data_IF_350548572961
#
_entry.id   IF_350548572961
#
_cell.length_a   1.000
_cell.length_b   1.000
_cell.length_c   1.000
_cell.angle_alpha   90.00
_cell.angle_beta   90.00
_cell.angle_gamma   90.00
#
_symmetry.space_group_name_H-M   'P 1'
#
loop_
_entity.id
_entity.type
_entity.pdbx_description
1 polymer ?
#
# COMPACT_ATOMS: atom_id res chain seq x y z
N UNK A 1 19.90 4.45 -40.37
CA UNK A 1 20.44 3.98 -38.92
C UNK A 1 19.34 3.96 -37.96
N UNK A 2 18.87 2.72 -37.62
CA UNK A 2 18.22 2.98 -36.28
C UNK A 2 18.43 1.55 -35.38
N UNK A 3 18.68 2.38 -34.42
CA UNK A 3 19.43 1.67 -32.92
C UNK A 3 18.39 1.62 -31.72
N UNK A 4 17.45 0.42 -31.89
CA UNK A 4 16.60 -0.02 -30.71
C UNK A 4 17.21 0.04 -29.26
N UNK A 5 16.28 0.21 -28.58
CA UNK A 5 16.78 0.37 -27.15
C UNK A 5 16.85 -1.39 -26.59
N UNK A 6 18.20 -1.82 -25.92
CA UNK A 6 18.28 -2.69 -24.62
C UNK A 6 17.08 -2.92 -23.74
N UNK A 7 16.67 -3.83 -23.79
CA UNK A 7 15.41 -4.55 -22.87
C UNK A 7 16.25 -5.04 -21.02
N UNK A 8 16.24 -4.51 -20.25
CA UNK A 8 16.63 -4.48 -19.07
C UNK A 8 15.47 -5.92 -18.37
N UNK A 9 15.71 -6.82 -18.30
CA UNK A 9 14.86 -7.79 -17.82
C UNK A 9 14.77 -8.30 -16.08
N UNK A 10 13.54 -8.17 -15.90
CA UNK A 10 13.36 -8.59 -14.11
C UNK A 10 12.62 -10.09 -14.61
N UNK A 11 13.25 -11.52 -13.25
CA UNK A 11 12.67 -12.50 -13.39
C UNK A 11 12.24 -12.82 -12.63
N UNK A 12 10.45 -13.10 -11.81
CA UNK A 12 10.10 -13.90 -11.55
C UNK A 12 8.47 -14.18 -12.00
N UNK A 13 8.39 -15.40 -12.10
CA UNK A 13 6.81 -15.69 -11.78
C UNK A 13 6.59 -16.49 -13.19
N UNK A 14 7.46 -17.59 -13.97
CA UNK A 14 7.47 -18.10 -15.01
C UNK A 14 7.07 -19.82 -14.80
N UNK A 15 6.52 -20.22 -14.17
CA UNK A 15 7.04 -21.63 -13.56
C UNK A 15 5.76 -22.71 -14.19
N UNK A 16 4.81 -22.81 -14.20
CA UNK A 16 3.48 -23.53 -14.47
C UNK A 16 2.84 -23.13 -15.73
N UNK A 17 3.25 -21.82 -16.46
CA UNK A 17 2.61 -21.68 -17.78
C UNK A 17 2.96 -22.53 -19.07
N UNK A 18 4.29 -22.82 -19.39
CA UNK A 18 4.84 -23.14 -20.26
C UNK A 18 4.29 -24.70 -20.14
N UNK A 19 3.92 -25.75 -19.49
CA UNK A 19 4.18 -27.40 -19.53
C UNK A 19 2.74 -27.07 -20.36
N UNK A 20 1.66 -26.62 -19.59
CA UNK A 20 0.30 -27.00 -20.27
C UNK A 20 0.16 -26.75 -21.76
N UNK A 21 0.77 -25.35 -22.04
CA UNK A 21 1.31 -24.69 -23.73
C UNK A 21 1.66 -26.08 -24.84
N UNK A 22 3.01 -26.64 -24.23
CA UNK A 22 3.62 -27.43 -24.93
C UNK A 22 2.62 -29.04 -25.21
N UNK A 23 1.78 -29.57 -24.20
CA UNK A 23 1.39 -30.71 -24.60
C UNK A 23 -0.04 -30.58 -25.23
N UNK A 24 -0.50 -29.64 -25.74
CA UNK A 24 -1.50 -28.79 -26.65
C UNK A 24 -1.51 -28.77 -28.33
N UNK A 25 0.11 -28.56 -28.63
CA UNK A 25 0.36 -28.23 -29.55
C UNK A 25 1.49 -29.86 -30.67
N UNK A 26 1.36 -30.96 -29.71
CA UNK A 26 2.45 -31.83 -30.05
C UNK A 26 0.77 -33.21 -30.32
N UNK A 27 -0.03 -32.76 -30.06
CA UNK A 27 -1.21 -33.91 -30.28
C UNK A 27 -1.35 -34.42 -31.97
N UNK A 28 -0.79 -35.16 -32.97
CA UNK A 28 -1.29 -35.45 -34.32
C UNK A 28 -1.65 -36.95 -34.26
N UNK A 29 -2.97 -36.75 -34.76
CA UNK A 29 -3.35 -38.34 -34.62
C UNK A 29 -3.02 -39.09 -35.22
N UNK A 30 -2.11 -38.39 -36.52
CA UNK A 30 -1.68 -39.12 -37.90
C UNK A 30 -0.72 -39.87 -37.21
N UNK A 31 -0.05 -39.96 -36.20
CA UNK A 31 1.57 -40.61 -36.21
C UNK A 31 1.59 -41.45 -34.94
N UNK A 32 0.13 -42.03 -35.32
CA UNK A 32 -0.03 -43.56 -34.42
C UNK A 32 -0.40 -44.50 -35.65
N UNK A 33 -0.03 -44.66 -36.40
CA UNK A 33 -0.27 -45.55 -37.92
C UNK A 33 1.41 -46.19 -38.10
N UNK A 34 1.61 -46.83 -38.06
CA UNK A 34 2.93 -47.43 -38.32
C UNK A 34 3.72 -48.47 -37.89
N UNK A 35 3.72 -49.78 -37.02
CA UNK A 35 4.82 -51.29 -37.53
C UNK A 35 3.55 -52.01 -37.29
N UNK A 36 3.67 -52.40 -38.62
CA UNK A 36 2.91 -53.79 -39.40
C UNK A 36 4.04 -54.42 -39.53
N UNK A 37 3.58 -55.68 -39.70
CA UNK A 37 4.23 -57.06 -40.03
C UNK A 37 5.62 -57.29 -39.39
N UNK A 38 5.74 -58.35 -38.09
CA UNK A 38 6.30 -59.72 -38.70
C UNK A 38 5.41 -61.00 -38.23
N UNK A 39 4.60 -61.62 -38.92
CA UNK A 39 3.88 -62.48 -38.45
C UNK A 39 4.02 -63.71 -37.71
N UNK A 40 3.96 -64.21 -37.30
CA UNK A 40 4.07 -65.39 -36.23
C UNK A 40 2.50 -66.23 -36.01
N UNK A 41 2.19 -67.16 -36.82
CA UNK A 41 1.14 -68.11 -36.44
C UNK A 41 1.23 -68.93 -35.14
N UNK A 42 0.18 -68.15 -33.97
CA UNK A 42 0.29 -68.68 -32.63
C UNK A 42 -1.38 -69.09 -32.88
N UNK A 43 -1.88 -70.35 -32.54
CA UNK A 43 -3.49 -70.54 -32.28
C UNK A 43 -4.12 -69.91 -31.38
N UNK A 44 -5.17 -70.12 -31.20
CA UNK A 44 -6.61 -69.34 -30.47
C UNK A 44 -6.18 -69.35 -28.86
N UNK A 45 -5.93 -69.31 -28.23
CA UNK A 45 -5.42 -69.03 -26.78
C UNK A 45 -4.89 -67.67 -26.47
N UNK A 46 -4.20 -66.73 -27.38
CA UNK A 46 -3.66 -65.35 -26.81
C UNK A 46 -5.04 -64.44 -27.08
N UNK A 47 -6.17 -64.34 -27.08
CA UNK A 47 -6.82 -63.35 -27.01
C UNK A 47 -6.92 -62.83 -25.85
N UNK A 48 -6.93 -63.81 -25.02
CA UNK A 48 -7.99 -63.34 -24.08
C UNK A 48 -6.99 -62.48 -22.62
N UNK A 49 -5.55 -62.62 -22.86
CA UNK A 49 -4.63 -61.99 -22.18
C UNK A 49 -4.14 -60.76 -22.66
N UNK A 50 -4.03 -60.57 -24.40
CA UNK A 50 -4.42 -59.23 -24.44
C UNK A 50 -5.03 -58.10 -23.89
N UNK A 51 -6.28 -58.24 -24.22
CA UNK A 51 -7.68 -57.70 -23.21
C UNK A 51 -7.85 -57.41 -22.35
N UNK A 52 -6.82 -58.69 -21.55
CA UNK A 52 -7.13 -58.42 -19.97
C UNK A 52 -6.00 -56.77 -19.68
N UNK A 53 -5.22 -57.26 -20.43
CA UNK A 53 -3.65 -56.61 -19.96
C UNK A 53 -4.17 -54.60 -20.21
N UNK A 54 -4.63 -55.25 -21.33
CA UNK A 54 -5.03 -53.29 -22.09
C UNK A 54 -6.23 -52.62 -20.81
N UNK A 55 -7.13 -53.93 -20.41
CA UNK A 55 -7.82 -53.13 -19.29
C UNK A 55 -7.51 -53.15 -18.49
N UNK A 56 -6.17 -53.34 -18.30
CA UNK A 56 -5.66 -53.16 -16.79
C UNK A 56 -4.74 -51.62 -16.86
N UNK A 57 -4.37 -51.65 -17.68
CA UNK A 57 -3.56 -50.51 -18.07
C UNK A 57 -4.40 -49.34 -17.96
N UNK A 58 -5.49 -49.22 -19.19
CA UNK A 58 -6.95 -48.21 -18.71
C UNK A 58 -7.30 -47.72 -17.61
N UNK A 59 -7.35 -48.61 -16.44
CA UNK A 59 -7.80 -48.44 -15.19
C UNK A 59 -6.79 -48.14 -14.82
N UNK A 60 -5.61 -48.50 -14.90
CA UNK A 60 -4.28 -47.77 -13.93
C UNK A 60 -4.41 -46.10 -14.62
N UNK A 61 -4.56 -45.79 -15.48
CA UNK A 61 -4.21 -44.69 -15.96
C UNK A 61 -5.47 -43.93 -16.04
N UNK A 62 -6.66 -44.50 -15.61
CA UNK A 62 -7.53 -43.63 -14.96
C UNK A 62 -7.64 -43.16 -13.51
N UNK A 63 -6.94 -44.02 -12.67
CA UNK A 63 -6.83 -44.22 -11.58
C UNK A 63 -5.66 -43.40 -10.82
N UNK A 64 -4.64 -42.95 -12.30
CA UNK A 64 -3.85 -42.07 -11.79
C UNK A 64 -3.91 -40.73 -12.03
N UNK A 65 -5.41 -40.57 -13.39
CA UNK A 65 -5.84 -39.30 -14.03
C UNK A 65 -6.72 -38.63 -12.29
N UNK A 66 -7.36 -39.57 -11.85
CA UNK A 66 -7.98 -38.85 -10.77
C UNK A 66 -7.44 -38.81 -9.76
N UNK A 67 -6.47 -38.98 -9.70
CA UNK A 67 -5.06 -39.07 -7.81
C UNK A 67 -4.66 -37.46 -8.32
N UNK A 68 -4.51 -37.48 -10.03
CA UNK A 68 -3.54 -36.15 -10.00
C UNK A 68 -4.91 -35.03 -9.58
N UNK A 69 -6.40 -35.02 -10.10
CA UNK A 69 -7.32 -34.08 -9.89
C UNK A 69 -7.46 -34.00 -8.69
N UNK A 70 -7.82 -34.57 -7.99
CA UNK A 70 -7.74 -34.79 -6.20
C UNK A 70 -6.76 -33.92 -5.70
N UNK A 71 -5.42 -34.10 -6.52
CA UNK A 71 -4.19 -33.93 -5.74
C UNK A 71 -4.18 -32.36 -6.04
N UNK A 72 -4.64 -31.95 -7.14
CA UNK A 72 -4.72 -30.25 -7.64
C UNK A 72 -5.31 -29.69 -6.40
N UNK A 73 -4.70 -28.54 -5.72
CA UNK A 73 -4.88 -27.65 -4.73
C UNK A 73 -6.06 -26.60 -5.28
N UNK A 74 -6.40 -26.10 -6.54
CA UNK A 74 -6.80 -26.04 -7.04
C UNK A 74 -8.39 -26.32 -7.32
N UNK A 75 -9.43 -25.27 -7.46
CA UNK A 75 -10.70 -25.82 -7.74
C UNK A 75 -11.23 -26.19 -9.21
N UNK A 76 -11.58 -27.53 -9.17
CA UNK A 76 -11.71 -28.30 -10.76
C UNK A 76 -13.28 -27.90 -10.75
N UNK A 77 -13.86 -27.93 -12.06
CA UNK A 77 -15.52 -27.86 -11.73
C UNK A 77 -15.39 -28.58 -13.34
N UNK A 78 -16.46 -29.42 -13.90
CA UNK A 78 -16.70 -30.28 -15.39
C UNK A 78 -18.42 -30.23 -15.17
N UNK A 79 -18.80 -29.64 -15.79
CA UNK A 79 -20.03 -29.26 -16.44
C UNK A 79 -20.70 -29.93 -17.63
N UNK A 80 -21.53 -30.19 -18.11
CA UNK A 80 -21.99 -30.32 -19.70
C UNK A 80 -22.48 -29.70 -20.14
N UNK A 81 -22.14 -30.11 -21.66
CA UNK A 81 -21.99 -28.67 -22.58
C UNK A 81 -23.32 -27.74 -23.06
N UNK A 82 -24.69 -27.81 -22.21
CA UNK A 82 -25.99 -27.02 -22.15
C UNK A 82 -25.97 -25.68 -21.30
N UNK A 83 -25.94 -24.91 -22.53
CA UNK A 83 -25.21 -23.59 -21.93
C UNK A 83 -26.95 -22.33 -21.62
N UNK A 84 -28.38 -23.70 -21.66
CA UNK A 84 -29.53 -22.67 -21.89
C UNK A 84 -29.94 -22.15 -20.61
N UNK A 85 -31.13 -21.81 -20.43
CA UNK A 85 -32.06 -21.01 -19.54
C UNK A 85 -30.92 -21.14 -17.92
N UNK A 86 -30.81 -22.61 -17.60
CA UNK A 86 -30.70 -22.81 -16.36
C UNK A 86 -28.82 -22.62 -16.24
N UNK A 87 -28.09 -22.51 -17.25
CA UNK A 87 -26.66 -22.62 -17.29
C UNK A 87 -26.36 -24.38 -17.61
N UNK A 88 -24.90 -24.58 -18.03
CA UNK A 88 -24.56 -25.65 -17.73
C UNK A 88 -24.53 -26.74 -16.21
N UNK A 89 -24.82 -28.04 -16.33
CA UNK A 89 -25.12 -28.35 -15.19
C UNK A 89 -23.63 -29.03 -14.96
N UNK A 90 -23.28 -28.72 -13.14
CA UNK A 90 -21.85 -29.86 -12.60
C UNK A 90 -22.57 -31.01 -12.39
N UNK A 91 -21.12 -31.99 -13.16
CA UNK A 91 -21.47 -33.20 -13.28
C UNK A 91 -20.15 -33.77 -12.28
N UNK A 92 -19.14 -32.76 -12.12
CA UNK A 92 -18.05 -33.17 -11.31
C UNK A 92 -17.49 -32.10 -10.33
N UNK A 93 -17.14 -31.69 -9.51
CA UNK A 93 -16.11 -31.17 -8.63
C UNK A 93 -14.76 -32.07 -7.79
N UNK A 94 -13.55 -31.25 -8.06
CA UNK A 94 -13.02 -32.14 -7.10
C UNK A 94 -12.66 -31.26 -5.62
N UNK A 95 -11.91 -32.26 -5.02
CA UNK A 95 -11.98 -31.83 -3.10
C UNK A 95 -11.24 -30.57 -2.83
N UNK A 96 -10.20 -29.37 -4.20
CA UNK A 96 -10.15 -28.20 -4.14
C UNK A 96 -11.19 -27.24 -4.25
N UNK A 97 -11.98 -27.58 -4.95
CA UNK A 97 -13.42 -26.98 -5.47
C UNK A 97 -14.18 -26.59 -3.48
N UNK A 98 -14.43 -27.76 -2.81
CA UNK A 98 -14.86 -28.42 -1.67
C UNK A 98 -14.63 -27.53 -0.16
N UNK A 99 -13.07 -27.55 -0.24
CA UNK A 99 -12.49 -26.44 0.71
C UNK A 99 -12.12 -25.14 0.13
N UNK A 100 -12.50 -24.73 -1.53
CA UNK A 100 -12.61 -23.34 -1.45
C UNK A 100 -14.15 -22.62 -1.19
N UNK A 101 -14.94 -23.23 -1.62
CA UNK A 101 -16.46 -22.81 -1.89
C UNK A 101 -17.19 -23.41 -0.51
N UNK A 102 -16.69 -24.04 0.52
CA UNK A 102 -17.31 -24.67 1.30
C UNK A 102 -18.49 -25.72 1.00
N UNK A 103 -18.84 -26.15 -0.60
CA UNK A 103 -19.96 -26.70 -0.71
C UNK A 103 -19.54 -28.19 -0.97
N UNK A 104 -20.29 -29.19 -0.47
CA UNK A 104 -19.80 -30.72 -0.62
C UNK A 104 -20.72 -30.80 -2.31
N UNK A 105 -19.75 -32.18 -2.63
CA UNK A 105 -19.94 -32.32 -4.11
C UNK A 105 -21.37 -32.90 -4.39
N UNK A 106 -21.57 -33.35 -3.51
CA UNK A 106 -23.44 -34.10 -3.37
C UNK A 106 -23.94 -32.71 -3.51
N UNK A 107 -24.32 -31.81 -2.91
CA UNK A 107 -25.10 -30.56 -2.21
C UNK A 107 -25.03 -29.77 -4.32
N UNK A 108 -23.82 -29.99 -4.79
CA UNK A 108 -23.90 -29.12 -6.16
C UNK A 108 -23.85 -29.90 -7.65
N UNK A 109 -23.36 -31.21 -7.43
CA UNK A 109 -23.86 -31.24 -8.74
C UNK A 109 -25.33 -32.16 -8.78
N UNK A 110 -25.42 -31.70 -10.18
CA UNK A 110 -26.75 -31.52 -10.85
C UNK A 110 -27.56 -30.30 -10.91
N UNK A 111 -26.70 -28.87 -10.05
CA UNK A 111 -26.71 -28.14 -9.97
C UNK A 111 -25.73 -26.46 -10.65
N UNK A 112 -26.57 -25.55 -11.07
CA UNK A 112 -26.16 -24.85 -12.04
C UNK A 112 -24.74 -23.44 -11.48
N UNK A 113 -23.32 -23.89 -11.97
CA UNK A 113 -22.08 -22.99 -11.11
C UNK A 113 -22.84 -21.53 -10.79
N UNK A 114 -24.45 -20.84 -11.21
CA UNK A 114 -24.38 -20.13 -10.91
C UNK A 114 -24.66 -19.82 -9.52
N UNK A 115 -25.15 -20.59 -8.24
CA UNK A 115 -24.85 -20.65 -7.32
C UNK A 115 -23.76 -20.36 -6.08
N UNK A 116 -22.56 -19.63 -6.68
CA UNK A 116 -21.44 -18.85 -5.86
C UNK A 116 -21.80 -17.42 -6.63
N UNK A 117 -22.81 -17.04 -7.16
CA UNK A 117 -22.85 -15.87 -7.64
C UNK A 117 -23.56 -15.13 -6.62
N UNK A 118 -23.38 -14.15 -6.69
CA UNK A 118 -23.87 -12.91 -5.56
C UNK A 118 -24.47 -11.59 -5.74
N UNK A 119 -24.38 -10.76 -5.13
CA UNK A 119 -24.36 -9.34 -5.42
C UNK A 119 -23.53 -8.63 -6.01
N UNK A 120 -22.29 -8.59 -5.64
CA UNK A 120 -20.94 -7.70 -6.30
C UNK A 120 -20.47 -8.63 -7.08
N UNK A 121 -21.10 -9.59 -7.89
CA UNK A 121 -20.91 -10.44 -9.01
C UNK A 121 -20.85 -9.66 -10.09
N UNK A 122 -19.78 -9.31 -11.04
CA UNK A 122 -19.43 -8.54 -12.00
C UNK A 122 -20.38 -9.17 -13.45
N UNK A 123 -21.77 -8.40 -13.75
CA UNK A 123 -22.14 -8.95 -14.68
C UNK A 123 -21.77 -9.08 -16.09
N UNK A 124 -20.90 -7.69 -16.58
CA UNK A 124 -20.33 -7.66 -17.75
C UNK A 124 -18.67 -8.53 -17.92
N UNK A 125 -18.60 -9.35 -16.21
CA UNK A 125 -17.41 -10.37 -16.77
C UNK A 125 -18.66 -11.64 -16.80
N UNK A 126 -19.11 -11.97 -16.82
CA UNK A 126 -20.48 -12.92 -17.19
C UNK A 126 -21.27 -13.08 -18.43
N UNK A 127 -21.05 -11.59 -18.77
CA UNK A 127 -21.86 -11.70 -20.29
C UNK A 127 -20.48 -11.92 -21.45
N UNK A 128 -19.21 -11.54 -20.97
CA UNK A 128 -18.43 -11.77 -21.83
C UNK A 128 -18.16 -13.16 -21.39
N UNK A 129 -18.50 -13.99 -20.23
CA UNK A 129 -18.33 -15.63 -20.50
C UNK A 129 -18.80 -16.09 -20.90
N UNK A 130 -20.82 -15.62 -20.98
CA UNK A 130 -21.30 -16.57 -22.14
C UNK A 130 -21.26 -16.23 -23.33
N UNK A 131 -20.96 -15.06 -24.00
CA UNK A 131 -20.12 -14.93 -24.71
C UNK A 131 -19.21 -15.97 -25.72
N UNK A 132 -17.94 -16.21 -24.76
CA UNK A 132 -17.13 -16.93 -25.24
C UNK A 132 -17.77 -18.53 -25.24
N UNK A 133 -18.25 -18.91 -24.29
CA UNK A 133 -19.10 -20.23 -23.74
C UNK A 133 -19.58 -20.32 -25.53
N UNK A 134 -20.60 -19.69 -25.54
CA UNK A 134 -21.69 -19.87 -26.79
C UNK A 134 -20.64 -19.79 -27.94
N UNK A 135 -20.09 -19.23 -28.11
CA UNK A 135 -18.81 -19.31 -29.45
C UNK A 135 -17.72 -20.66 -29.43
N UNK A 136 -18.02 -21.55 -28.00
CA UNK A 136 -16.84 -22.55 -28.19
C UNK A 136 -15.56 -22.10 -28.25
N UNK A 137 -15.38 -20.82 -27.37
CA UNK A 137 -13.96 -20.94 -27.14
C UNK A 137 -13.81 -20.98 -25.47
N UNK A 138 -12.49 -20.88 -25.37
CA UNK A 138 -12.10 -20.77 -24.20
C UNK A 138 -12.14 -19.58 -23.02
N UNK A 139 -12.55 -19.46 -22.40
CA UNK A 139 -12.79 -18.04 -21.17
C UNK A 139 -11.70 -18.00 -20.22
N UNK A 140 -11.04 -16.96 -19.87
CA UNK A 140 -10.36 -16.52 -18.62
C UNK A 140 -10.98 -14.96 -18.29
N UNK A 141 -10.98 -15.34 -17.23
CA UNK A 141 -11.01 -13.88 -15.94
C UNK A 141 -11.39 -13.84 -14.54
N UNK A 142 -12.09 -12.97 -14.28
CA UNK A 142 -11.59 -12.55 -12.54
C UNK A 142 -13.15 -11.89 -11.99
N UNK A 143 -13.83 -12.32 -10.95
CA UNK A 143 -15.02 -11.77 -10.26
C UNK A 143 -15.34 -12.12 -9.15
N UNK A 144 -16.03 -11.43 -8.68
CA UNK A 144 -15.91 -11.70 -7.01
C UNK A 144 -17.74 -12.89 -7.07
N UNK A 145 -17.24 -13.99 -6.25
CA UNK A 145 -18.18 -14.98 -6.59
C UNK A 145 -18.26 -15.19 -4.40
N UNK A 146 -19.15 -16.12 -4.37
CA UNK A 146 -19.72 -16.33 -2.32
C UNK A 146 -19.64 -17.74 -2.16
N UNK A 147 -18.88 -18.33 -1.00
CA UNK A 147 -19.39 -19.38 -0.56
C UNK A 147 -19.99 -19.37 -0.03
N UNK A 148 -20.46 -20.97 0.62
CA UNK A 148 -21.78 -21.45 1.58
C UNK A 148 -22.37 -20.76 2.49
N UNK A 149 -21.20 -20.02 3.53
CA UNK A 149 -21.00 -19.01 4.54
C UNK A 149 -21.39 -17.65 3.91
N UNK A 150 -21.96 -17.64 3.00
CA UNK A 150 -22.02 -16.21 2.30
C UNK A 150 -20.51 -15.56 2.36
N UNK A 151 -19.59 -15.55 2.59
CA UNK A 151 -18.30 -14.91 2.40
C UNK A 151 -17.51 -14.66 0.84
N UNK A 152 -17.73 -13.63 0.61
CA UNK A 152 -17.55 -12.75 -0.82
C UNK A 152 -15.68 -13.18 -0.73
N UNK A 153 -15.01 -14.02 -1.91
CA UNK A 153 -13.92 -14.15 -2.47
C UNK A 153 -13.74 -13.88 -3.94
N UNK A 154 -12.65 -13.27 -4.27
CA UNK A 154 -12.62 -12.70 -6.10
C UNK A 154 -12.03 -14.57 -6.60
N UNK A 155 -12.85 -14.61 -7.07
CA UNK A 155 -12.22 -16.06 -8.22
C UNK A 155 -11.59 -15.89 -9.34
N UNK A 156 -10.54 -16.57 -9.76
CA UNK A 156 -10.42 -16.35 -11.21
C UNK A 156 -10.33 -17.54 -11.95
N UNK A 157 -10.72 -17.45 -13.09
CA UNK A 157 -10.90 -18.53 -14.07
C UNK A 157 -10.83 -18.75 -15.16
N UNK A 158 -10.39 -20.00 -15.71
CA UNK A 158 -9.95 -20.65 -16.88
C UNK A 158 -11.02 -21.33 -16.99
N UNK A 159 -11.30 -21.98 -18.40
CA UNK A 159 -12.70 -22.22 -18.73
C UNK A 159 -12.38 -23.13 -19.76
N UNK A 160 -12.63 -24.11 -20.49
CA UNK A 160 -11.91 -24.62 -21.78
C UNK A 160 -13.10 -26.04 -22.11
N UNK A 161 -13.20 -25.83 -23.36
CA UNK A 161 -14.22 -27.13 -23.51
C UNK A 161 -13.31 -28.35 -24.00
N UNK A 162 -14.44 -29.44 -23.62
CA UNK A 162 -13.77 -30.59 -23.88
C UNK A 162 -14.45 -30.76 -25.46
N UNK A 163 -13.52 -31.56 -26.06
CA UNK A 163 -14.35 -31.62 -27.31
C UNK A 163 -14.48 -33.47 -27.72
N UNK A 164 -15.16 -33.76 -28.25
CA UNK A 164 -15.60 -35.44 -28.72
C UNK A 164 -15.99 -35.59 -30.17
N UNK A 165 -15.00 -35.16 -31.15
CA UNK A 165 -15.80 -36.05 -32.78
C UNK A 165 -15.68 -34.40 -33.18
N UNK A 166 -15.16 -33.48 -32.55
CA UNK A 166 -15.27 -31.81 -32.89
C UNK A 166 -16.66 -30.99 -31.95
N UNK A 167 -17.54 -32.26 -31.63
CA UNK A 167 -18.47 -31.61 -30.48
C UNK A 167 -18.37 -31.18 -28.90
N UNK A 168 -18.22 -30.25 -28.58
CA UNK A 168 -18.41 -29.97 -26.91
C UNK A 168 -18.90 -30.88 -26.01
N UNK A 169 -18.28 -31.92 -25.14
CA UNK A 169 -19.37 -33.01 -24.52
C UNK A 169 -19.01 -32.12 -23.42
N UNK A 170 -18.30 -31.48 -23.02
CA UNK A 170 -18.07 -30.91 -21.38
C UNK A 170 -17.57 -29.58 -21.40
N UNK A 171 -17.61 -28.36 -20.64
CA UNK A 171 -16.63 -27.85 -20.12
C UNK A 171 -15.89 -27.31 -18.50
N UNK A 172 -14.80 -27.74 -18.57
CA UNK A 172 -13.62 -27.83 -17.37
C UNK A 172 -13.68 -26.07 -17.21
N UNK A 173 -13.27 -25.72 -16.11
CA UNK A 173 -13.11 -24.45 -15.49
C UNK A 173 -12.13 -25.15 -13.77
N UNK A 174 -10.77 -24.69 -14.30
CA UNK A 174 -9.70 -24.20 -13.43
C UNK A 174 -10.57 -23.41 -12.36
N UNK A 175 -10.33 -23.05 -11.67
CA UNK A 175 -10.72 -21.78 -10.83
C UNK A 175 -9.38 -21.50 -9.37
N UNK A 176 -9.27 -20.16 -9.02
CA UNK A 176 -8.27 -19.89 -7.99
C UNK A 176 -8.83 -18.68 -6.90
N UNK A 177 -8.98 -19.18 -5.83
CA UNK A 177 -9.32 -17.60 -5.22
C UNK A 177 -7.94 -16.82 -4.83
N UNK A 178 -8.19 -15.95 -5.68
CA UNK A 178 -6.72 -14.86 -5.68
C UNK A 178 -7.44 -13.34 -4.72
N UNK A 179 -8.38 -13.50 -3.67
CA UNK A 179 -8.85 -12.10 -2.47
C UNK A 179 -7.14 -12.03 -1.81
N UNK A 180 -6.31 -13.18 -1.77
CA UNK A 180 -5.45 -12.61 -0.78
C UNK A 180 -4.14 -11.79 -1.49
N UNK A 181 -3.50 -12.49 -2.52
CA UNK A 181 -3.34 -12.09 -3.66
C UNK A 181 -3.25 -10.53 -3.83
N UNK A 182 -4.91 -10.20 -4.48
CA UNK A 182 -5.28 -8.81 -4.81
C UNK A 182 -5.08 -7.72 -3.65
N UNK A 183 -5.56 -8.21 -1.88
CA UNK A 183 -5.50 -7.49 -1.01
C UNK A 183 -4.08 -7.01 -0.60
N UNK A 184 -2.81 -8.16 -0.92
CA UNK A 184 -1.70 -7.60 -0.79
C UNK A 184 -0.99 -6.50 -2.22
N UNK A 185 -1.42 -6.93 -3.33
CA UNK A 185 -1.11 -5.95 -4.34
C UNK A 185 -1.76 -4.62 -3.86
N UNK A 186 -3.08 -4.79 -3.49
CA UNK A 186 -3.26 -2.97 -3.01
C UNK A 186 -2.86 -2.95 -2.12
N UNK A 187 -2.68 -3.46 -0.78
CA UNK A 187 -1.85 -3.07 0.34
C UNK A 187 -0.72 -2.63 0.07
N UNK A 188 0.08 -3.06 -1.11
CA UNK A 188 1.27 -2.50 -1.69
C UNK A 188 1.43 -1.71 -2.60
N UNK A 189 0.67 -1.27 -3.56
CA UNK A 189 0.34 -0.01 -4.04
C UNK A 189 -0.09 1.23 -3.00
N UNK A 190 -0.86 0.78 -2.48
CA UNK A 190 -1.43 2.13 -1.18
C UNK A 190 -0.01 2.69 -0.70
N UNK A 191 1.02 1.42 -0.53
CA UNK A 191 2.40 2.10 0.45
C UNK A 191 2.83 3.06 -0.29
N UNK A 192 3.61 2.27 -1.70
CA UNK A 192 4.30 3.22 -2.09
C UNK A 192 3.90 4.42 -2.53
N UNK A 193 2.20 3.99 -2.94
CA UNK A 193 1.53 6.09 -2.72
C UNK A 193 1.93 6.77 -1.98
N UNK A 194 1.78 6.25 -0.61
CA UNK A 194 2.06 7.16 0.42
C UNK A 194 3.47 7.25 0.94
N UNK A 195 4.14 6.14 0.22
CA UNK A 195 5.87 6.78 0.31
C UNK A 195 5.67 8.23 -0.68
N UNK A 196 5.61 7.99 -2.06
CA UNK A 196 5.26 8.97 -2.76
C UNK A 196 5.51 10.11 -2.24
N UNK A 197 3.94 10.52 -1.81
CA UNK A 197 3.43 11.49 -1.26
C UNK A 197 4.26 11.83 -0.01
N UNK A 198 4.75 11.52 1.20
CA UNK A 198 5.84 11.60 2.02
C UNK A 198 7.26 12.35 1.24
N UNK A 199 7.86 11.39 -0.02
CA UNK A 199 8.65 12.21 -0.23
C UNK A 199 9.01 13.57 -0.76
N UNK A 200 7.39 13.53 -1.69
CA UNK A 200 7.13 14.84 -2.49
C UNK A 200 6.90 15.86 -1.27
N UNK A 201 5.92 15.46 -0.26
CA UNK A 201 6.34 16.66 1.04
C UNK A 201 7.21 17.16 1.61
N UNK A 202 8.35 16.32 1.87
CA UNK A 202 9.75 16.75 2.23
C UNK A 202 10.57 17.24 1.17
N UNK A 203 10.70 17.11 0.09
CA UNK A 203 11.28 18.00 -0.99
C UNK A 203 10.24 19.24 -1.39
N UNK A 204 9.33 19.48 -1.03
CA UNK A 204 8.74 20.65 -1.11
C UNK A 204 8.99 21.69 0.29
N UNK A 205 8.97 20.77 1.26
CA UNK A 205 9.93 21.43 2.86
C UNK A 205 11.04 21.74 2.39
N UNK A 206 11.61 21.09 1.71
CA UNK A 206 13.22 22.08 1.63
C UNK A 206 13.40 22.72 0.52
N UNK A 207 12.36 22.57 -0.77
CA UNK A 207 12.76 23.86 -1.28
C UNK A 207 11.86 24.93 -0.55
N UNK A 208 11.12 25.08 -0.33
CA UNK A 208 10.50 25.94 0.32
C UNK A 208 11.46 26.65 1.13
N UNK A 209 12.80 26.07 2.27
CA UNK A 209 13.64 26.34 3.03
C UNK A 209 14.45 26.96 2.51
N UNK A 210 14.95 26.52 1.33
CA UNK A 210 16.12 26.88 -0.21
C UNK A 210 15.35 28.52 -0.40
N UNK A 211 14.28 28.18 -0.80
CA UNK A 211 13.74 29.86 -1.84
C UNK A 211 13.83 30.82 -0.78
N UNK A 212 13.19 30.82 0.47
CA UNK A 212 13.02 31.58 1.78
C UNK A 212 14.68 31.57 2.03
N UNK A 213 15.17 31.37 2.20
CA UNK A 213 17.03 31.08 2.83
C UNK A 213 17.60 32.30 1.61
N UNK A 214 17.70 31.79 0.22
CA UNK A 214 18.38 32.84 -0.32
C UNK A 214 17.08 33.80 -1.05
N UNK A 215 16.39 34.29 -0.47
CA UNK A 215 15.31 35.48 -1.08
C UNK A 215 15.71 36.51 -0.28
N UNK A 216 16.56 36.13 0.42
CA UNK A 216 16.95 37.46 2.12
C UNK A 216 17.93 38.22 1.23
N UNK A 217 17.80 38.84 0.04
CA UNK A 217 19.50 39.86 -0.29
C UNK A 217 19.78 40.53 0.30
N UNK A 218 20.09 40.51 1.70
CA UNK A 218 20.52 41.29 2.97
C UNK A 218 21.86 40.52 3.00
N UNK A 219 21.77 39.37 3.33
CA UNK A 219 22.68 38.07 3.68
C UNK A 219 24.21 37.89 2.88
N UNK A 220 25.17 37.92 3.15
CA UNK A 220 26.23 37.39 1.96
C UNK A 220 25.86 35.74 1.59
N UNK A 221 26.88 35.56 0.72
CA UNK A 221 26.85 33.94 0.04
C UNK A 221 26.97 32.86 1.82
N UNK A 222 27.93 33.77 2.37
CA UNK A 222 28.73 32.51 3.37
C UNK A 222 27.14 32.28 4.30
N UNK A 223 26.69 33.48 5.13
CA UNK A 223 25.80 33.16 5.77
C UNK A 223 24.33 33.10 5.29
N UNK A 224 24.16 32.69 4.04
CA UNK A 224 22.97 32.14 3.79
C UNK A 224 23.01 30.85 3.64
N UNK A 225 24.44 30.42 3.06
CA UNK A 225 24.73 28.54 3.23
C UNK A 225 24.66 28.63 4.56
N UNK A 226 25.09 28.79 5.72
CA UNK A 226 25.04 28.24 6.70
C UNK A 226 23.72 28.51 7.50
N UNK A 227 22.80 29.35 7.54
CA UNK A 227 21.49 29.40 7.20
C UNK A 227 20.48 28.49 6.68
N UNK A 228 20.98 28.27 5.96
CA UNK A 228 20.50 27.18 4.92
C UNK A 228 20.69 25.52 5.27
N UNK A 229 21.69 25.54 5.64
CA UNK A 229 22.93 24.09 6.32
C UNK A 229 21.96 23.64 7.82
N UNK A 230 21.61 24.86 8.41
CA UNK A 230 21.40 24.87 10.11
C UNK A 230 19.41 24.56 10.00
N UNK A 231 18.96 25.28 8.83
CA UNK A 231 17.19 24.94 8.41
C UNK A 231 17.31 23.27 8.42
N UNK A 232 18.16 23.16 7.26
CA UNK A 232 18.30 21.34 6.86
C UNK A 232 18.52 20.67 7.76
N UNK A 233 19.59 20.42 8.77
CA UNK A 233 19.67 19.95 9.69
C UNK A 233 18.06 19.85 11.01
N UNK A 234 17.70 20.88 11.15
CA UNK A 234 16.46 21.01 11.46
C UNK A 234 15.54 20.56 11.19
N UNK A 235 15.05 20.61 9.49
CA UNK A 235 14.01 19.66 9.33
C UNK A 235 14.58 18.10 9.33
N UNK A 236 15.81 17.87 9.34
CA UNK A 236 16.26 16.49 9.25
C UNK A 236 15.71 15.70 10.80
N UNK A 237 16.30 16.37 11.78
CA UNK A 237 16.09 15.90 13.30
C UNK A 237 14.12 15.66 13.45
N UNK A 238 13.21 16.97 12.85
CA UNK A 238 11.77 16.39 12.41
C UNK A 238 11.58 15.32 12.08
N UNK A 239 12.36 15.23 10.48
CA UNK A 239 12.11 13.50 9.93
C UNK A 239 12.35 12.08 10.48
N UNK A 240 13.44 12.54 11.61
CA UNK A 240 14.29 11.39 12.15
C UNK A 240 12.86 11.67 13.32
N UNK A 241 12.39 11.84 13.87
CA UNK A 241 11.52 11.69 15.22
C UNK A 241 10.02 11.34 14.45
N UNK A 242 9.79 11.87 13.42
CA UNK A 242 8.74 11.50 12.80
C UNK A 242 8.77 9.85 12.29
N UNK A 243 9.82 9.34 11.91
CA UNK A 243 9.92 8.28 11.19
C UNK A 243 10.03 7.22 12.31
N UNK A 244 10.28 7.23 13.62
CA UNK A 244 10.50 7.02 14.55
C UNK A 244 8.95 6.15 15.08
N UNK A 245 8.08 7.23 15.17
CA UNK A 245 6.53 7.06 15.34
C UNK A 245 5.86 6.43 14.07
N UNK A 246 6.39 5.62 13.19
CA UNK A 246 5.85 5.39 11.33
C UNK A 246 5.39 6.44 11.19
N UNK A 247 5.55 7.70 11.67
CA UNK A 247 5.00 8.81 10.47
C UNK A 247 3.60 9.50 11.25
N UNK A 248 3.11 8.79 12.02
CA UNK A 248 1.75 8.67 13.14
C UNK A 248 1.63 10.12 13.84
N UNK A 249 2.63 10.87 13.74
CA UNK A 249 3.12 12.33 14.51
C UNK A 249 4.12 11.91 15.35
N UNK A 250 4.34 13.70 15.88
CA UNK A 250 5.69 12.98 16.88
C UNK A 250 4.88 13.68 18.33
N UNK A 251 5.60 13.67 19.38
CA UNK A 251 5.21 13.99 20.76
C UNK A 251 5.97 15.61 20.37
N UNK A 252 5.21 16.50 21.20
CA UNK A 252 5.57 17.93 21.70
C UNK A 252 6.67 18.27 22.55
N UNK A 253 6.66 17.55 23.19
CA UNK A 253 7.92 17.54 23.90
C UNK A 253 9.13 17.30 23.96
N UNK A 254 9.40 15.81 23.04
CA UNK A 254 10.65 15.78 22.16
C UNK A 254 10.77 16.58 21.01
N UNK A 255 9.81 17.09 20.44
CA UNK A 255 10.04 17.67 18.94
C UNK A 255 10.65 19.14 19.65
N UNK A 256 9.84 19.77 20.94
CA UNK A 256 10.78 21.36 21.49
C UNK A 256 12.03 20.84 21.72
N UNK A 257 12.41 19.29 22.46
CA UNK A 257 13.67 19.52 22.88
C UNK A 257 14.69 19.18 22.21
N UNK A 258 14.96 18.48 20.92
CA UNK A 258 15.39 18.37 19.88
C UNK A 258 15.57 19.43 18.84
N UNK A 259 14.76 20.64 19.01
CA UNK A 259 15.31 21.83 18.55
C UNK A 259 15.64 22.86 19.42
N UNK A 260 15.25 22.87 20.49
CA UNK A 260 16.10 23.85 21.55
C UNK A 260 17.47 23.43 21.92
N UNK A 261 17.35 22.28 22.55
CA UNK A 261 18.95 21.64 23.29
C UNK A 261 19.84 21.28 22.00
N UNK A 262 19.74 21.45 21.22
CA UNK A 262 20.71 21.43 19.81
C UNK A 262 21.55 23.09 19.52
N UNK A 263 21.33 23.58 20.40
CA UNK A 263 21.48 24.78 20.23
C UNK A 263 22.64 25.33 21.67
N UNK A 264 22.81 24.68 22.40
CA UNK A 264 22.77 25.21 24.09
C UNK A 264 24.48 23.99 24.10
N UNK A 265 25.32 24.71 23.78
CA UNK A 265 26.57 23.91 24.26
C UNK A 265 26.84 23.52 25.94
N UNK A 266 25.66 22.96 26.44
CA UNK A 266 26.22 22.63 28.13
C UNK A 266 24.75 23.38 28.81
N UNK A 267 24.71 24.42 28.64
CA UNK A 267 23.10 25.31 29.33
C UNK A 267 22.02 24.86 28.97
N UNK A 268 21.99 23.31 29.42
CA UNK A 268 20.47 23.11 29.09
C UNK A 268 19.34 23.95 30.39
N UNK A 269 20.23 24.26 31.94
CA UNK A 269 19.09 24.64 33.33
C UNK A 269 18.77 26.41 32.05
N UNK A 270 19.16 26.61 31.20
CA UNK A 270 18.55 28.19 30.59
C UNK A 270 17.38 27.70 30.21
N UNK A 271 16.83 26.61 29.26
CA UNK A 271 15.54 26.53 29.21
C UNK A 271 14.81 25.40 29.49
N UNK A 272 13.60 25.92 29.65
CA UNK A 272 12.16 25.38 30.81
C UNK A 272 11.33 25.08 29.81
N UNK A 273 11.04 23.76 29.14
CA UNK A 273 10.27 23.26 28.90
C UNK A 273 9.09 22.34 29.29
N UNK A 274 7.77 23.05 29.62
CA UNK A 274 7.16 21.61 29.96
C UNK A 274 5.63 22.05 29.20
N UNK A 275 4.76 21.13 29.90
CA UNK A 275 3.18 21.16 29.50
C UNK A 275 2.45 19.48 29.53
N UNK A 276 1.24 19.53 28.85
CA UNK A 276 0.67 18.11 29.05
C UNK A 276 1.13 17.33 27.54
N UNK A 277 0.88 15.94 27.87
CA UNK A 277 1.27 15.48 26.68
C UNK A 277 0.38 15.71 25.66
N UNK A 278 1.23 16.20 24.39
CA UNK A 278 0.76 16.06 23.35
C UNK A 278 1.22 15.31 22.35
N UNK A 279 0.65 14.70 20.95
CA UNK A 279 1.16 13.70 19.89
C UNK A 279 0.83 14.90 18.64
N UNK A 280 1.86 15.58 18.08
CA UNK A 280 1.41 16.44 16.66
C UNK A 280 1.27 15.24 15.49
N UNK A 281 0.00 15.79 14.54
CA UNK A 281 0.48 15.25 13.22
C UNK A 281 1.39 15.74 12.38
N UNK A 282 2.10 14.49 11.52
CA UNK A 282 3.25 15.16 10.62
C UNK A 282 3.25 16.41 10.50
N UNK A 283 2.41 16.88 9.53
CA UNK A 283 2.65 18.32 8.60
C UNK A 283 2.75 19.75 9.99
N UNK A 284 1.75 19.11 11.27
CA UNK A 284 2.10 20.51 12.05
C UNK A 284 3.31 19.96 13.16
N UNK A 285 4.30 18.81 13.76
CA UNK A 285 5.34 18.71 13.99
C UNK A 285 6.39 19.37 12.68
N UNK A 286 5.74 19.00 11.40
CA UNK A 286 7.27 19.73 10.73
C UNK A 286 7.29 21.20 11.28
N UNK A 287 5.84 21.83 10.69
CA UNK A 287 5.67 23.34 10.69
C UNK A 287 6.65 24.25 12.50
N UNK A 288 5.84 23.54 12.76
CA UNK A 288 6.25 23.86 14.60
C UNK A 288 7.36 23.66 15.00
N UNK A 289 7.87 22.64 14.40
CA UNK A 289 9.46 22.17 14.94
C UNK A 289 10.61 22.83 14.02
N UNK A 290 9.99 24.19 13.42
CA UNK A 290 10.91 24.82 12.32
C UNK A 290 10.70 26.03 12.77
N UNK A 291 9.28 26.16 13.59
CA UNK A 291 9.50 27.68 14.26
C UNK A 291 10.00 27.39 15.01
N UNK A 292 10.27 26.79 16.14
CA UNK A 292 10.52 26.18 17.41
C UNK A 292 12.06 26.75 17.08
N UNK A 293 13.08 26.14 16.21
CA UNK A 293 14.29 26.60 15.27
C UNK A 293 14.62 27.53 15.34
N UNK A 294 13.88 28.23 14.51
CA UNK A 294 13.96 29.79 14.17
C UNK A 294 14.33 30.46 15.22
N UNK A 295 13.00 30.39 16.22
CA UNK A 295 12.68 31.05 17.85
C UNK A 295 13.95 30.81 18.45
N UNK A 296 14.29 29.70 18.68
CA UNK A 296 15.86 29.16 19.13
C UNK A 296 17.14 29.91 18.61
N UNK A 297 17.00 29.91 17.67
CA UNK A 297 17.93 30.74 16.90
C UNK A 297 18.67 31.96 17.20
N UNK A 298 16.89 32.95 16.61
CA UNK A 298 16.62 33.76 17.59
C UNK A 298 17.42 34.16 18.58
N UNK A 299 16.70 33.35 19.72
CA UNK A 299 17.01 33.57 20.96
C UNK A 299 18.67 33.92 21.12
N UNK A 300 19.65 32.68 20.41
CA UNK A 300 21.10 32.68 20.83
C UNK A 300 21.75 33.83 19.90
N UNK A 301 21.13 34.05 19.14
CA UNK A 301 22.06 35.39 18.50
C UNK A 301 21.86 36.68 18.91
N UNK A 302 20.49 37.11 19.13
CA UNK A 302 20.12 38.32 19.38
C UNK A 302 18.91 38.26 20.37
N UNK A 303 18.58 37.50 21.07
CA UNK A 303 17.62 37.21 22.18
C UNK A 303 18.22 36.89 22.98
N UNK A 304 17.25 36.12 24.44
CA UNK A 304 18.04 36.09 25.95
C UNK A 304 19.10 35.47 25.91
N UNK A 305 18.93 33.94 25.20
CA UNK A 305 20.38 33.03 25.13
C UNK A 305 21.99 33.86 24.37
N UNK A 306 21.70 35.11 24.16
CA UNK A 306 22.93 35.81 23.78
C UNK A 306 23.22 36.24 24.97
N UNK A 307 23.03 36.31 26.19
CA UNK A 307 23.35 36.71 27.66
C UNK A 307 23.83 35.86 28.89
N UNK A 308 24.34 35.86 29.31
CA UNK A 308 24.48 34.64 30.11
C UNK A 308 23.62 34.57 31.41
N UNK A 309 22.95 35.52 31.70
CA UNK A 309 21.69 35.53 32.60
C UNK A 309 20.49 35.11 31.54
N UNK A 310 20.65 35.08 30.75
CA UNK A 310 19.29 35.05 29.85
C UNK A 310 18.38 33.53 29.93
N UNK A 311 17.46 33.68 29.63
CA UNK A 311 16.68 31.89 29.82
C UNK A 311 15.24 32.43 28.90
N UNK A 312 14.87 30.92 28.71
CA UNK A 312 14.22 30.87 27.31
C UNK A 312 12.77 29.80 28.19
N UNK A 313 11.53 30.29 28.42
CA UNK A 313 10.53 29.75 28.58
C UNK A 313 9.91 28.85 27.48
N UNK A 314 9.44 27.33 27.35
CA UNK A 314 8.43 26.82 26.56
C UNK A 314 7.17 26.11 26.84
N UNK A 315 5.88 26.69 27.55
CA UNK A 315 5.17 26.38 27.95
C UNK A 315 3.69 25.87 27.21
N UNK A 316 3.20 25.04 27.39
CA UNK A 316 1.73 24.70 26.36
C UNK A 316 0.75 24.22 27.26
N UNK A 317 -0.60 24.42 27.00
CA UNK A 317 -1.60 24.12 27.67
C UNK A 317 -2.94 23.49 26.64
N UNK A 318 -3.56 22.36 26.74
CA UNK A 318 -4.80 21.84 26.29
C UNK A 318 -6.15 22.63 26.71
N UNK A 319 -7.07 23.92 26.05
CA UNK A 319 -8.04 23.96 26.78
C UNK A 319 -8.98 23.76 26.36
N UNK A 320 -10.04 24.05 26.49
CA UNK A 320 -11.87 23.89 26.37
C UNK A 320 -12.27 25.31 26.14
N UNK A 321 -12.55 25.99 24.86
CA UNK A 321 -13.41 26.96 24.69
C UNK A 321 -14.58 27.19 23.68
N UNK A 322 -15.93 27.90 23.77
CA UNK A 322 -16.79 27.46 23.07
C UNK A 322 -17.01 25.97 22.48
N UNK A 323 -16.67 24.87 23.40
CA UNK A 323 -16.90 23.48 22.78
C UNK A 323 -15.59 22.99 21.53
N UNK A 324 -14.52 24.37 21.34
CA UNK A 324 -13.59 23.78 20.73
C UNK A 324 -12.62 23.62 22.07
N UNK A 325 -11.43 22.25 21.34
CA UNK A 325 -10.51 22.05 22.44
C UNK A 325 -8.92 22.96 21.64
N UNK A 326 -8.02 23.74 22.56
CA UNK A 326 -6.98 24.39 22.10
C UNK A 326 -6.14 24.29 22.57
N UNK A 327 -4.71 24.11 21.42
CA UNK A 327 -3.33 23.74 21.67
C UNK A 327 -3.23 25.19 21.71
N UNK A 328 -2.53 26.07 23.47
CA UNK A 328 -2.05 26.95 23.30
C UNK A 328 -0.49 26.91 23.63
N UNK A 329 0.42 27.52 23.09
CA UNK A 329 1.66 27.49 23.06
C UNK A 329 2.29 28.50 23.36
N UNK A 330 3.28 29.30 24.59
CA UNK A 330 4.00 29.97 25.02
C UNK A 330 5.27 30.40 24.94
N UNK A 331 5.96 30.85 24.23
CA UNK A 331 7.47 31.06 24.36
C UNK A 331 7.38 32.75 24.51
N UNK A 332 8.54 32.46 25.82
CA UNK A 332 9.20 33.87 26.59
C UNK A 332 10.99 33.54 26.52
N UNK A 333 11.33 34.92 26.29
CA UNK A 333 12.34 34.88 26.78
C UNK A 333 12.50 36.35 27.60
N UNK A 334 13.43 35.91 28.87
CA UNK A 334 13.53 37.03 29.77
C UNK A 334 15.34 37.07 29.91
N UNK A 335 16.15 38.37 30.26
CA UNK A 335 17.20 38.40 31.02
C UNK A 335 18.21 38.36 29.84
N UNK A 336 17.36 38.64 28.40
CA UNK A 336 18.00 39.31 27.38
C UNK A 336 18.93 40.46 27.34
N UNK A 337 19.34 41.02 26.02
CA UNK A 337 19.67 42.34 25.63
C UNK A 337 18.28 43.22 25.24
N UNK A 338 18.09 43.84 25.82
CA UNK A 338 17.10 45.11 25.61
C UNK A 338 16.62 45.19 23.69
N UNK A 339 15.46 44.33 23.48
CA UNK A 339 14.80 43.91 21.98
C UNK A 339 14.54 45.41 21.85
N UNK A 340 14.89 45.71 20.50
CA UNK A 340 14.22 46.70 20.03
C UNK A 340 13.73 46.45 19.05
N UNK A 341 12.15 47.22 18.78
CA UNK A 341 11.44 47.33 17.57
C UNK A 341 11.78 47.23 16.39
N UNK A 342 11.68 45.77 15.63
CA UNK A 342 12.37 45.67 14.54
C UNK A 342 11.97 45.92 13.36
N UNK A 343 12.30 47.29 12.76
CA UNK A 343 12.11 47.86 11.36
C UNK A 343 11.07 47.32 10.07
N UNK A 344 11.82 45.85 10.17
CA UNK A 344 11.61 44.62 9.19
C UNK A 344 11.46 43.12 9.75
N UNK A 345 10.12 42.90 9.64
CA UNK A 345 10.84 41.48 10.22
C UNK A 345 11.23 40.60 9.21
N UNK A 346 12.45 39.88 9.84
CA UNK A 346 13.32 38.75 8.84
C UNK A 346 12.50 37.60 8.63
N UNK A 347 13.15 36.80 7.93
CA UNK A 347 12.87 35.63 6.97
C UNK A 347 12.02 34.64 8.76
N UNK A 348 13.10 34.33 9.49
CA UNK A 348 12.60 33.33 10.86
C UNK A 348 10.88 33.74 11.34
N UNK A 349 10.80 35.30 12.23
CA UNK A 349 10.01 36.01 12.32
C UNK A 349 8.51 35.96 11.18
N UNK A 350 8.61 35.70 9.95
CA UNK A 350 7.71 35.82 8.98
C UNK A 350 7.12 34.42 8.97
N UNK A 351 8.20 33.38 9.10
CA UNK A 351 7.80 31.90 9.55
C UNK A 351 6.79 31.44 10.58
N UNK A 352 7.04 31.83 11.42
CA UNK A 352 6.90 31.62 12.59
C UNK A 352 5.69 32.77 12.92
N UNK A 353 4.94 33.74 12.09
CA UNK A 353 3.99 34.00 12.31
C UNK A 353 2.96 34.40 11.26
N UNK A 354 3.45 33.74 9.63
CA UNK A 354 2.27 33.64 8.95
C UNK A 354 2.30 31.96 8.55
N UNK A 355 3.95 31.42 8.48
CA UNK A 355 3.56 30.04 8.10
C UNK A 355 3.38 29.22 8.56
N UNK A 356 4.09 29.31 10.29
CA UNK A 356 3.56 28.59 11.76
C UNK A 356 1.57 28.79 11.56
N UNK A 357 0.69 30.03 11.58
CA UNK A 357 -0.33 30.28 11.48
C UNK A 357 -1.23 29.66 10.64
N UNK A 358 -1.31 29.44 9.00
CA UNK A 358 -1.38 28.58 7.92
C UNK A 358 -1.19 27.09 7.99
N UNK A 359 -0.33 26.83 8.59
CA UNK A 359 0.27 25.46 8.98
C UNK A 359 -0.59 24.66 10.09
N UNK A 360 -0.96 25.38 10.81
CA UNK A 360 -1.88 25.09 12.38
C UNK A 360 -3.00 25.22 12.08
N UNK A 361 -3.28 25.71 11.10
CA UNK A 361 -4.77 26.87 11.18
C UNK A 361 -5.23 27.30 12.36
N UNK A 362 -4.30 28.19 13.08
CA UNK A 362 -4.33 28.87 14.32
C UNK A 362 -4.06 30.47 14.13
N UNK A 363 -3.62 30.98 15.63
CA UNK A 363 -3.65 32.23 15.27
C UNK A 363 -2.09 32.17 16.20
N UNK A 364 -0.70 32.94 15.71
CA UNK A 364 0.35 33.23 16.22
C UNK A 364 0.76 34.48 16.36
N UNK A 365 1.38 35.52 17.41
CA UNK A 365 1.85 36.74 17.78
C UNK A 365 2.96 36.84 18.22
N UNK A 366 3.82 37.65 17.38
CA UNK A 366 4.85 37.78 17.90
C UNK A 366 4.87 39.74 18.95
N UNK A 367 5.41 39.33 19.96
CA UNK A 367 5.36 40.55 20.86
C UNK A 367 6.95 40.89 21.38
N UNK A 368 7.16 42.02 20.50
CA UNK A 368 8.68 42.26 20.44
C UNK A 368 8.62 43.47 22.22
N UNK A 369 8.94 42.71 23.46
CA UNK A 369 8.78 43.34 24.16
C UNK A 369 10.20 44.13 25.03
N UNK A 370 10.46 45.08 26.15
CA UNK A 370 12.08 45.42 25.84
C UNK A 370 12.30 44.20 26.94
N UNK A 371 11.69 43.57 27.96
CA UNK A 371 12.27 42.21 28.57
C UNK A 371 12.55 41.39 27.76
N UNK A 372 12.35 40.93 26.25
CA UNK A 372 12.43 39.74 25.66
C UNK A 372 11.83 39.61 24.36
N UNK A 373 11.53 38.79 23.71
CA UNK A 373 10.58 38.27 22.78
C UNK A 373 9.30 37.20 23.45
N UNK A 374 8.61 37.59 23.28
CA UNK A 374 7.18 36.56 23.20
C UNK A 374 6.29 36.13 22.35
N UNK A 375 6.12 35.34 22.08
CA UNK A 375 5.17 34.11 20.98
C UNK A 375 4.41 33.59 21.76
N UNK A 376 3.29 34.14 21.12
CA UNK A 376 1.95 32.92 21.41
C UNK A 376 1.19 32.59 20.31
N UNK A 377 0.80 31.19 20.55
CA UNK A 377 0.29 30.39 19.35
C UNK A 377 -0.99 29.73 20.35
N UNK A 378 -2.32 29.68 19.12
CA UNK A 378 -3.39 29.37 19.73
C UNK A 378 -3.99 28.69 18.30
N UNK A 379 -4.11 27.08 18.51
CA UNK A 379 -4.20 26.38 17.56
C UNK A 379 -5.39 25.53 17.61
N UNK A 380 -6.38 25.55 17.11
CA UNK A 380 -7.75 24.51 16.95
C UNK A 380 -6.51 22.77 17.31
N UNK A 381 -7.13 21.95 18.71
CA UNK A 381 -6.09 20.74 18.62
C UNK A 381 -6.49 19.75 17.30
N UNK A 382 -7.77 19.55 17.06
CA UNK A 382 -7.61 19.18 16.00
C UNK A 382 -7.71 19.17 14.89
N UNK A 383 -7.11 19.93 14.89
CA UNK A 383 -6.17 21.10 13.67
C UNK A 383 -4.18 20.43 13.41
N UNK A 384 -4.34 20.06 14.84
CA UNK A 384 -2.64 19.64 15.17
C UNK A 384 -2.67 18.39 15.41
N UNK A 385 -3.47 17.34 16.19
CA UNK A 385 -3.27 16.19 16.53
C UNK A 385 -3.97 15.11 16.09
N UNK A 386 -3.77 13.77 15.31
CA UNK A 386 -4.27 12.95 15.20
C UNK A 386 -5.34 12.99 16.21
N UNK A 387 -6.67 12.49 15.53
CA UNK A 387 -7.90 11.88 16.17
C UNK A 387 -7.42 10.83 16.61
N UNK A 388 -7.57 10.87 18.11
CA UNK A 388 -7.42 9.54 19.11
C UNK A 388 -8.33 8.58 18.51
N UNK A 389 -7.81 6.97 17.89
CA UNK A 389 -8.64 6.05 17.77
C UNK A 389 -9.18 5.33 19.18
#
# INVERSE_FOLDING_TARGET
MLTAPRNLGGKSGFGCRWVLWQYTQSYDPDKVRMTDKVGYDNGPEDIGQSQITEGREDKQELALLRSVVRAIGEAIIVTGPDLDLSGPLIEYVNPGFERMTGYAAHEVVGRSPRILQGPNTDRAVLDRLAAALRAGQSFQGETANYRKDGTEYLVEWLITPVLDGGRIVHWIAAQRDVTERRRAEERQVRMVNELNHRVNNSLSAVQSVAAQTFRDGQRSIGESRNAFRDRLLALSRVHILLARGYWEGAPLQELAEGQLMSRLDGDAERIDIAGPEVRLRSGAAVILGMALHELATNAARHGALSSPGGHVQLRWSVEQEGGIRWLRLRWLEEGGPVVPLPSRLGFGSRLVERGLAHGIHGRVRLLFERSGLRCEVDAPLDGVVNAMR
#
